data_IF_599459251324
#
_entry.id   IF_599459251324
#
_cell.length_a   1.000
_cell.length_b   1.000
_cell.length_c   1.000
_cell.angle_alpha   90.00
_cell.angle_beta   90.00
_cell.angle_gamma   90.00
#
_symmetry.space_group_name_H-M   'P 1'
#
loop_
_entity.id
_entity.type
_entity.pdbx_description
1 polymer ?
#
# COMPACT_ATOMS: atom_id res chain seq x y z
N UNK A 1 25.27 -3.57 42.47
CA UNK A 1 25.36 -3.93 41.65
C UNK A 1 24.57 -3.18 40.49
N UNK A 2 24.72 -1.97 39.73
CA UNK A 2 23.84 -2.02 38.91
C UNK A 2 23.96 -2.09 37.42
N UNK A 3 23.31 -2.82 36.86
CA UNK A 3 22.93 -3.18 35.43
C UNK A 3 22.29 -2.51 34.57
N UNK A 4 22.28 -0.92 34.18
CA UNK A 4 21.89 -0.37 33.17
C UNK A 4 22.00 -0.62 31.95
N UNK A 5 20.99 -1.24 30.99
CA UNK A 5 20.68 -1.88 29.40
C UNK A 5 21.41 -0.71 28.63
N UNK A 6 22.50 -1.05 27.75
CA UNK A 6 22.90 0.35 26.82
C UNK A 6 22.34 -0.38 25.52
N UNK A 7 21.23 -0.81 25.48
CA UNK A 7 20.63 -1.07 24.11
C UNK A 7 19.37 -0.42 23.72
N UNK A 8 18.95 1.09 24.53
CA UNK A 8 18.28 1.63 24.04
C UNK A 8 18.26 2.95 23.06
N UNK A 9 19.39 3.32 23.20
CA UNK A 9 20.01 4.99 22.58
C UNK A 9 20.86 4.70 21.09
N UNK A 10 20.69 2.76 20.47
CA UNK A 10 21.05 2.47 18.94
C UNK A 10 19.97 2.30 18.35
N UNK A 11 18.89 2.42 18.96
CA UNK A 11 17.61 2.71 17.92
C UNK A 11 17.14 3.89 17.32
N UNK A 12 17.26 4.91 17.95
CA UNK A 12 17.07 6.35 17.42
C UNK A 12 18.26 7.09 16.49
N UNK A 13 19.76 6.60 16.61
CA UNK A 13 20.49 6.97 15.54
C UNK A 13 20.24 6.29 14.07
N UNK A 14 19.70 5.00 14.51
CA UNK A 14 19.19 4.08 13.19
C UNK A 14 18.06 4.81 12.29
N UNK A 15 16.74 5.13 13.03
CA UNK A 15 15.79 5.95 13.06
C UNK A 15 15.92 6.88 12.34
N UNK A 16 16.73 8.05 12.64
CA UNK A 16 17.32 8.89 11.89
C UNK A 16 17.95 8.70 10.74
N UNK A 17 18.92 7.50 10.37
CA UNK A 17 18.99 7.52 8.89
C UNK A 17 18.13 7.45 8.13
N UNK A 18 16.89 6.28 8.60
CA UNK A 18 15.74 5.76 7.92
C UNK A 18 14.65 7.18 7.64
N UNK A 19 15.12 8.42 8.38
CA UNK A 19 14.18 9.44 7.88
C UNK A 19 15.00 10.10 7.20
N UNK A 20 16.03 9.78 5.98
CA UNK A 20 15.83 10.36 4.88
C UNK A 20 16.96 11.97 4.51
N UNK A 21 17.61 12.03 6.17
CA UNK A 21 18.32 13.86 5.67
C UNK A 21 19.91 13.52 5.07
N UNK A 22 19.85 11.97 4.70
CA UNK A 22 21.22 11.62 3.65
C UNK A 22 21.09 12.36 2.57
N UNK A 23 21.41 12.71 1.81
CA UNK A 23 21.65 13.46 0.25
C UNK A 23 22.42 12.29 -0.46
N UNK A 24 21.72 10.99 -0.73
CA UNK A 24 22.23 10.33 -1.92
C UNK A 24 22.39 10.76 -3.23
N UNK A 25 23.33 10.79 -3.83
CA UNK A 25 23.57 11.57 -5.34
C UNK A 25 22.91 10.20 -6.31
N UNK A 26 21.95 9.43 -6.53
CA UNK A 26 21.92 8.87 -7.15
C UNK A 26 20.30 9.14 -8.04
N UNK A 27 20.46 10.62 -8.90
CA UNK A 27 19.15 10.88 -9.49
C UNK A 27 19.34 9.39 -10.31
N UNK A 28 18.04 8.40 -10.69
CA UNK A 28 17.58 7.88 -11.12
C UNK A 28 17.22 8.82 -12.51
N UNK A 29 17.43 8.45 -14.16
CA UNK A 29 16.80 9.67 -15.33
C UNK A 29 15.62 9.47 -15.02
N UNK A 30 14.99 10.42 -14.23
CA UNK A 30 13.20 10.97 -13.84
C UNK A 30 13.04 10.75 -15.64
N UNK A 31 12.23 10.47 -15.76
CA UNK A 31 11.44 10.50 -17.14
C UNK A 31 10.81 11.14 -16.76
N UNK A 32 10.48 12.86 -16.89
CA UNK A 32 9.98 13.48 -16.32
C UNK A 32 8.81 13.49 -17.09
N UNK A 33 8.07 11.85 -16.60
CA UNK A 33 6.28 11.89 -16.60
C UNK A 33 5.83 13.23 -15.77
N UNK A 34 4.67 13.79 -16.76
CA UNK A 34 3.97 14.83 -16.14
C UNK A 34 2.88 14.88 -14.67
N UNK A 35 4.26 14.45 -13.69
CA UNK A 35 4.04 14.48 -12.32
C UNK A 35 3.81 15.86 -11.75
N UNK A 36 4.61 17.04 -12.46
CA UNK A 36 3.89 18.56 -12.08
C UNK A 36 3.22 19.30 -12.27
N UNK A 37 2.34 18.35 -13.35
CA UNK A 37 0.36 18.77 -13.79
C UNK A 37 -0.35 17.54 -13.06
N UNK A 38 0.20 17.09 -11.91
CA UNK A 38 -1.07 15.80 -11.73
C UNK A 38 -1.65 17.14 -10.93
N UNK A 39 -2.97 16.00 -11.10
CA UNK A 39 -4.50 17.05 -10.48
C UNK A 39 -4.96 16.53 -9.11
N UNK A 40 -3.82 15.35 -8.31
CA UNK A 40 -3.80 15.16 -7.05
C UNK A 40 -2.48 15.14 -6.07
N UNK A 41 -2.40 15.69 -5.27
CA UNK A 41 -1.11 15.75 -3.99
C UNK A 41 -0.75 14.28 -3.91
N UNK A 42 0.64 13.98 -3.60
CA UNK A 42 0.84 13.11 -2.94
C UNK A 42 0.27 12.25 -1.79
N UNK A 43 0.09 11.02 -1.52
CA UNK A 43 -0.58 9.90 -0.40
C UNK A 43 0.31 10.50 1.07
N UNK A 44 -0.57 11.26 1.99
CA UNK A 44 0.22 11.43 3.03
C UNK A 44 0.04 10.08 4.22
N UNK A 45 0.76 10.01 4.93
CA UNK A 45 0.34 9.08 5.86
C UNK A 45 -0.85 8.96 6.87
N UNK A 46 -1.20 8.16 7.61
CA UNK A 46 -1.96 8.12 8.38
C UNK A 46 -2.42 8.74 9.26
N UNK A 47 -1.11 8.92 10.17
CA UNK A 47 -0.36 9.76 11.05
C UNK A 47 -1.39 11.38 10.88
N UNK A 48 -0.72 11.99 9.46
CA UNK A 48 -1.12 13.50 8.95
C UNK A 48 -2.65 13.36 9.08
N UNK A 49 -3.16 12.04 7.75
CA UNK A 49 -4.38 11.98 7.30
C UNK A 49 -4.65 11.08 7.39
N UNK A 50 -5.64 10.88 8.91
CA UNK A 50 -5.95 9.44 8.83
C UNK A 50 -7.21 8.73 7.66
N UNK A 51 -7.28 7.17 7.39
CA UNK A 51 -7.84 6.83 6.41
C UNK A 51 -9.47 6.81 6.97
N UNK A 52 -10.27 6.97 5.75
CA UNK A 52 -11.58 6.98 6.06
C UNK A 52 -12.54 5.61 6.59
N UNK A 53 -12.45 5.53 7.31
CA UNK A 53 -12.96 3.77 7.85
C UNK A 53 -14.58 3.48 7.54
N UNK A 54 -14.64 2.80 6.82
CA UNK A 54 -15.28 1.76 6.51
C UNK A 54 -15.76 0.50 7.16
N UNK A 55 -16.13 0.76 8.52
CA UNK A 55 -15.96 -0.59 9.61
C UNK A 55 -16.93 -1.68 9.24
N UNK A 56 -16.69 -2.59 8.64
CA UNK A 56 -17.27 -3.88 8.38
C UNK A 56 -17.63 -4.73 10.08
N UNK A 57 -18.86 -5.13 9.78
CA UNK A 57 -19.66 -5.81 10.74
C UNK A 57 -18.47 -7.05 10.88
N UNK A 58 -17.89 -7.27 12.71
CA UNK A 58 -17.17 -8.60 13.07
C UNK A 58 -17.68 -9.84 13.66
N UNK A 59 -16.76 -10.73 13.13
CA UNK A 59 -17.62 -11.92 14.27
C UNK A 59 -17.61 -11.46 15.51
N UNK A 60 -18.60 -12.31 16.63
CA UNK A 60 -18.89 -11.92 17.54
C UNK A 60 -17.38 -12.09 18.72
N UNK A 61 -16.74 -12.39 18.22
CA UNK A 61 -14.89 -12.76 19.39
C UNK A 61 -14.09 -11.95 18.93
N UNK A 62 -14.40 -10.82 17.64
CA UNK A 62 -13.49 -9.62 17.36
C UNK A 62 -14.15 -8.22 17.77
N UNK A 63 -13.22 -7.42 18.29
CA UNK A 63 -13.80 -5.94 18.42
C UNK A 63 -13.21 -5.11 17.98
N UNK A 64 -13.54 -3.67 17.57
CA UNK A 64 -12.38 -2.75 17.14
C UNK A 64 -12.14 -1.77 18.51
N UNK A 65 -10.88 -1.91 18.38
CA UNK A 65 -10.18 -0.73 19.26
C UNK A 65 -9.43 0.70 18.45
N UNK A 66 -9.20 1.77 19.37
CA UNK A 66 -8.70 2.73 18.13
C UNK A 66 -7.43 3.12 18.69
N UNK A 67 -6.28 3.65 17.58
CA UNK A 67 -5.18 3.89 18.46
C UNK A 67 -5.31 5.87 18.09
N UNK A 68 -5.95 6.57 17.23
CA UNK A 68 -6.21 7.69 17.01
C UNK A 68 -7.33 8.74 17.87
N UNK A 69 -6.85 9.41 17.84
CA UNK A 69 -8.23 10.85 18.15
C UNK A 69 -9.68 10.40 17.42
N UNK A 70 -10.74 10.33 17.77
CA UNK A 70 -11.70 10.62 17.23
C UNK A 70 -12.24 9.16 16.36
N UNK A 71 -12.16 8.20 17.32
CA UNK A 71 -12.23 6.75 16.78
C UNK A 71 -11.39 6.60 14.92
N UNK A 72 -10.43 6.98 14.69
CA UNK A 72 -9.54 7.07 13.87
C UNK A 72 -8.40 6.13 14.36
N UNK A 73 -7.83 5.34 13.09
CA UNK A 73 -6.72 4.25 13.22
C UNK A 73 -7.04 2.96 14.10
N UNK A 74 -8.26 2.35 13.22
CA UNK A 74 -8.67 1.23 14.07
C UNK A 74 -7.63 -0.22 13.74
N UNK A 75 -7.57 -0.75 14.94
CA UNK A 75 -7.26 -1.98 15.14
C UNK A 75 -8.44 -2.89 15.18
N UNK A 76 -8.21 -4.43 15.20
CA UNK A 76 -9.04 -5.31 14.99
C UNK A 76 -8.20 -5.94 16.85
N UNK A 77 -9.26 -6.64 17.41
CA UNK A 77 -8.54 -7.29 19.05
C UNK A 77 -9.46 -8.72 18.95
N UNK A 78 -9.07 -9.28 19.82
CA UNK A 78 -9.97 -10.39 20.51
C UNK A 78 -11.57 -9.72 21.40
N UNK A 79 -12.24 -9.94 21.38
CA UNK A 79 -13.60 -9.67 22.27
C UNK A 79 -13.29 -9.80 23.51
N UNK A 80 -12.80 -11.14 24.05
CA UNK A 80 -12.81 -11.91 25.43
C UNK A 80 -11.47 -11.05 26.68
N UNK A 81 -10.87 -10.03 25.46
CA UNK A 81 -9.94 -9.55 26.40
C UNK A 81 -10.66 -8.37 27.37
N UNK A 82 -9.95 -8.57 28.26
CA UNK A 82 -10.47 -7.40 29.34
C UNK A 82 -9.73 -6.51 29.73
N UNK A 83 -10.74 -5.08 30.31
CA UNK A 83 -10.33 -3.86 30.10
C UNK A 83 -8.96 -3.58 30.38
N UNK A 84 -8.45 -4.08 31.49
CA UNK A 84 -7.21 -3.77 31.60
C UNK A 84 -6.11 -3.90 30.35
N UNK A 85 -6.65 -5.81 30.02
CA UNK A 85 -5.25 -5.87 28.98
C UNK A 85 -5.81 -5.18 27.69
N UNK A 86 -6.62 -4.69 27.18
CA UNK A 86 -7.36 -3.94 25.96
C UNK A 86 -6.32 -2.70 25.91
N UNK A 87 -6.19 -1.91 27.27
CA UNK A 87 -5.75 -0.65 27.67
C UNK A 87 -4.02 -1.00 27.34
N UNK A 88 -3.41 -2.14 28.43
CA UNK A 88 -2.19 -2.29 27.93
C UNK A 88 -1.38 -2.89 26.38
N UNK A 89 -2.47 -3.46 25.94
CA UNK A 89 -2.53 -3.43 24.20
C UNK A 89 -2.09 -2.45 23.42
N UNK A 90 -3.06 -1.19 23.61
CA UNK A 90 -3.59 0.03 22.93
C UNK A 90 -2.28 0.56 23.21
N UNK A 91 -1.75 1.04 24.65
CA UNK A 91 -0.66 1.66 25.40
C UNK A 91 0.51 1.44 24.61
N UNK A 92 0.63 -0.12 24.12
CA UNK A 92 2.00 -0.74 23.29
C UNK A 92 2.03 -0.46 22.32
N UNK A 93 0.45 -0.44 21.44
CA UNK A 93 0.56 -0.01 20.20
C UNK A 93 0.34 1.37 19.54
N UNK A 94 0.07 2.42 21.08
CA UNK A 94 0.67 3.64 19.99
C UNK A 94 1.90 4.29 20.56
N UNK A 95 2.68 3.23 21.35
CA UNK A 95 3.99 3.44 21.14
C UNK A 95 4.57 3.02 19.89
N UNK A 96 4.68 2.36 19.52
CA UNK A 96 4.94 1.80 17.94
C UNK A 96 3.92 1.84 17.00
N UNK A 97 3.48 3.67 16.44
CA UNK A 97 2.04 3.54 15.72
C UNK A 97 2.96 3.70 14.32
N UNK A 98 3.83 3.75 14.78
CA UNK A 98 4.90 4.29 13.07
C UNK A 98 4.92 2.82 12.14
N UNK A 99 5.07 1.11 13.33
CA UNK A 99 5.46 0.76 12.21
C UNK A 99 4.13 -0.21 12.04
N UNK A 100 2.48 0.27 11.98
CA UNK A 100 0.99 -0.25 11.29
C UNK A 100 0.98 0.38 10.15
N UNK A 101 0.98 0.01 8.97
CA UNK A 101 0.42 0.35 8.14
C UNK A 101 -0.84 0.26 7.92
N UNK A 102 -1.71 1.51 7.80
CA UNK A 102 -3.44 1.04 7.37
C UNK A 102 -3.44 1.89 5.83
N UNK A 103 -2.34 2.44 5.38
CA UNK A 103 -2.16 2.86 3.97
C UNK A 103 -0.70 2.67 3.43
N UNK A 104 -0.47 2.30 2.74
CA UNK A 104 0.39 1.93 1.47
C UNK A 104 1.36 3.41 1.80
N UNK A 105 0.97 4.49 1.86
CA UNK A 105 2.01 5.63 2.16
C UNK A 105 2.59 5.43 4.06
N UNK A 106 1.99 4.80 4.84
CA UNK A 106 2.81 4.52 5.96
C UNK A 106 3.72 3.16 5.84
N UNK A 107 3.63 2.29 4.82
CA UNK A 107 4.51 1.27 4.08
C UNK A 107 5.91 2.06 3.86
N UNK A 108 6.90 2.01 5.14
CA UNK A 108 8.21 2.52 4.55
C UNK A 108 8.91 1.08 4.07
N UNK A 109 9.68 1.45 2.75
CA UNK A 109 10.47 0.39 2.38
C UNK A 109 12.15 0.46 2.69
N UNK A 110 12.81 -0.26 3.03
CA UNK A 110 13.84 -0.08 2.91
C UNK A 110 14.61 0.67 2.00
N UNK A 111 15.60 1.44 2.43
CA UNK A 111 16.43 2.65 1.71
C UNK A 111 17.24 1.28 0.71
N UNK A 112 17.21 1.98 -0.51
CA UNK A 112 18.16 1.58 -1.41
C UNK A 112 19.59 1.55 -1.02
N UNK A 113 20.06 2.80 -0.15
CA UNK A 113 21.58 2.56 0.62
C UNK A 113 21.96 1.37 1.50
N UNK A 114 20.31 0.90 1.90
CA UNK A 114 20.88 0.27 2.92
C UNK A 114 20.98 -1.44 2.67
N UNK A 115 19.79 -1.68 1.56
CA UNK A 115 19.92 -3.25 0.60
C UNK A 115 19.97 -3.11 -0.59
N UNK A 116 20.54 -3.64 -1.69
CA UNK A 116 20.45 -3.86 -2.54
C UNK A 116 20.55 -5.44 -3.36
N UNK A 117 18.97 -5.84 -3.89
CA UNK A 117 18.65 -7.21 -4.28
C UNK A 117 19.95 -7.42 -5.92
N UNK A 118 20.34 -7.96 -5.98
CA UNK A 118 21.06 -8.24 -7.42
C UNK A 118 20.14 -9.72 -7.89
N UNK A 119 19.33 -9.97 -8.66
CA UNK A 119 18.79 -11.29 -9.06
C UNK A 119 20.09 -11.54 -9.94
N UNK A 120 20.36 -13.14 -10.08
CA UNK A 120 21.05 -13.64 -10.51
C UNK A 120 20.34 -14.53 -11.92
N UNK A 121 21.25 -14.30 -13.19
CA UNK A 121 20.38 -14.69 -14.19
C UNK A 121 21.53 -16.27 -14.76
N UNK A 122 20.73 -17.40 -15.22
CA UNK A 122 21.53 -18.06 -15.80
C UNK A 122 22.28 -17.24 -17.11
N UNK A 123 23.24 -17.92 -17.39
CA UNK A 123 24.53 -17.99 -18.28
C UNK A 123 23.58 -17.69 -19.87
N UNK A 124 22.73 -18.42 -20.40
CA UNK A 124 21.99 -18.12 -21.83
C UNK A 124 20.68 -17.59 -21.73
N UNK A 125 20.93 -16.71 -20.56
CA UNK A 125 19.33 -15.84 -20.14
C UNK A 125 19.06 -14.49 -20.95
N UNK A 126 17.99 -14.61 -22.18
CA UNK A 126 18.19 -13.60 -22.94
C UNK A 126 17.00 -12.75 -22.76
N UNK A 127 17.14 -11.69 -22.67
CA UNK A 127 16.24 -10.61 -22.41
C UNK A 127 15.11 -10.46 -23.37
N UNK A 128 13.68 -10.80 -22.80
CA UNK A 128 12.89 -10.92 -23.58
C UNK A 128 11.37 -9.71 -23.34
N UNK A 129 11.25 -9.40 -24.69
CA UNK A 129 9.75 -8.23 -24.78
C UNK A 129 8.64 -8.84 -25.41
N UNK A 130 7.45 -9.03 -24.35
CA UNK A 130 6.38 -9.26 -24.31
C UNK A 130 5.10 -8.22 -24.54
N UNK A 131 4.51 -8.25 -25.81
CA UNK A 131 3.52 -7.43 -25.53
C UNK A 131 2.43 -7.69 -24.85
N UNK A 132 2.24 -6.49 -24.41
CA UNK A 132 0.87 -5.91 -22.96
C UNK A 132 -0.35 -6.48 -23.84
N UNK A 133 -0.50 -7.17 -22.98
CA UNK A 133 -2.44 -7.50 -23.07
C UNK A 133 -3.20 -6.39 -22.85
N UNK A 134 -4.01 -6.52 -23.79
CA UNK A 134 -5.18 -5.39 -23.87
C UNK A 134 -6.42 -5.56 -22.62
N UNK A 135 -6.59 -4.33 -21.98
CA UNK A 135 -7.38 -4.44 -21.03
C UNK A 135 -8.98 -3.65 -21.16
N UNK A 136 -9.91 -3.89 -20.57
CA UNK A 136 -11.24 -3.47 -20.83
C UNK A 136 -11.02 -2.01 -20.23
N UNK A 137 -11.59 -1.12 -20.89
CA UNK A 137 -11.65 0.21 -20.32
C UNK A 137 -12.25 0.20 -18.89
N UNK A 138 -13.10 0.24 -18.32
CA UNK A 138 -13.72 -0.47 -16.52
C UNK A 138 -11.81 -0.68 -15.50
N UNK A 139 -11.73 -1.76 -16.37
CA UNK A 139 -10.50 -2.33 -15.38
C UNK A 139 -9.26 -1.56 -15.56
N UNK A 140 -9.04 -0.85 -16.88
CA UNK A 140 -7.68 -0.01 -17.01
C UNK A 140 -7.53 0.96 -16.17
N UNK A 141 -8.99 1.86 -15.88
CA UNK A 141 -9.07 3.08 -14.98
C UNK A 141 -9.02 2.65 -13.39
N UNK A 142 -9.45 1.44 -12.85
CA UNK A 142 -8.56 0.84 -11.72
C UNK A 142 -7.17 0.32 -11.58
N UNK A 143 -6.99 0.10 -12.62
CA UNK A 143 -5.38 -0.52 -12.56
C UNK A 143 -4.43 0.92 -13.01
N UNK A 144 -4.84 1.80 -13.50
CA UNK A 144 -4.69 2.97 -13.39
C UNK A 144 -4.15 3.62 -12.18
N UNK A 145 -5.23 4.11 -11.47
CA UNK A 145 -5.81 4.33 -10.15
C UNK A 145 -4.70 3.19 -9.18
N UNK A 146 -4.44 2.46 -9.20
CA UNK A 146 -3.65 1.45 -8.36
C UNK A 146 -2.04 1.76 -8.20
N UNK A 147 -1.43 1.89 -10.31
CA UNK A 147 -0.23 2.39 -10.54
C UNK A 147 0.09 3.29 -9.70
N UNK A 148 -0.99 4.69 -9.57
CA UNK A 148 -0.30 6.08 -9.67
C UNK A 148 -0.45 5.67 -8.13
N UNK A 149 -1.20 5.21 -6.56
CA UNK A 149 -0.79 5.18 -5.82
C UNK A 149 0.30 4.80 -5.55
N UNK A 150 1.13 3.45 -6.39
CA UNK A 150 2.58 2.97 -5.83
C UNK A 150 3.77 3.66 -6.84
N UNK A 151 3.01 4.42 -7.58
CA UNK A 151 3.92 5.40 -7.87
C UNK A 151 4.09 6.91 -7.26
N UNK A 152 3.09 6.91 -6.30
CA UNK A 152 3.31 8.18 -5.27
C UNK A 152 3.69 7.77 -3.76
N UNK A 153 3.61 6.90 -3.74
CA UNK A 153 4.61 5.99 -2.37
C UNK A 153 6.13 5.54 -2.94
N UNK A 154 6.55 5.61 -4.09
CA UNK A 154 7.90 5.25 -4.66
C UNK A 154 7.90 3.90 -4.49
N UNK A 155 6.74 2.87 -4.23
CA UNK A 155 6.89 1.30 -4.56
C UNK A 155 7.54 0.96 -6.18
N UNK A 156 7.10 1.77 -7.00
CA UNK A 156 7.27 1.45 -8.25
C UNK A 156 7.86 3.26 -9.14
N UNK A 157 8.80 2.80 -9.93
CA UNK A 157 9.44 4.09 -10.56
C UNK A 157 9.30 3.79 -12.26
N UNK A 158 9.43 5.18 -13.12
CA UNK A 158 9.36 5.04 -14.61
C UNK A 158 10.71 4.33 -14.71
N UNK A 159 10.54 3.54 -15.68
CA UNK A 159 11.85 3.16 -16.29
C UNK A 159 11.85 3.38 -18.45
N UNK A 160 12.90 3.83 -18.55
CA UNK A 160 12.77 3.97 -20.56
C UNK A 160 13.66 2.79 -20.61
N UNK A 161 13.33 2.12 -22.12
CA UNK A 161 13.86 1.13 -22.82
C UNK A 161 14.40 -0.11 -21.82
N UNK A 162 13.79 -0.54 -21.05
CA UNK A 162 13.89 -1.99 -20.83
C UNK A 162 13.53 -3.03 -21.64
N UNK A 163 14.80 -3.96 -21.50
CA UNK A 163 14.96 -5.33 -23.03
C UNK A 163 13.85 -6.27 -22.17
N UNK A 164 13.69 -5.92 -20.38
CA UNK A 164 12.74 -6.99 -20.15
C UNK A 164 11.58 -6.47 -20.49
N UNK A 165 10.58 -6.84 -20.84
CA UNK A 165 8.94 -6.48 -20.70
C UNK A 165 8.13 -7.67 -20.65
N UNK A 166 7.40 -7.96 -19.24
CA UNK A 166 6.59 -8.76 -19.35
C UNK A 166 4.79 -8.29 -19.45
N UNK A 167 3.77 -9.28 -19.93
CA UNK A 167 2.39 -8.47 -19.60
C UNK A 167 2.08 -8.45 -18.27
N UNK A 168 1.51 -7.37 -17.63
CA UNK A 168 0.45 -7.01 -17.15
C UNK A 168 -0.88 -7.93 -16.98
N UNK A 169 -0.98 -9.24 -15.97
CA UNK A 169 -2.10 -9.74 -15.91
C UNK A 169 -3.14 -9.18 -14.61
N UNK A 170 -3.94 -8.72 -14.78
CA UNK A 170 -5.43 -8.18 -13.67
C UNK A 170 -6.02 -9.50 -13.47
N UNK A 171 -6.17 -9.96 -12.32
CA UNK A 171 -6.64 -11.10 -11.54
C UNK A 171 -7.82 -10.42 -10.33
N UNK A 172 -8.84 -10.27 -10.57
CA UNK A 172 -9.81 -9.88 -9.89
C UNK A 172 -10.02 -10.85 -8.14
N UNK A 173 -10.57 -10.43 -7.32
CA UNK A 173 -9.71 -11.19 -6.15
C UNK A 173 -11.78 -11.69 -5.44
N UNK A 174 -11.30 -13.16 -5.14
CA UNK A 174 -12.26 -13.85 -4.95
C UNK A 174 -12.93 -12.83 -3.79
N UNK A 175 -14.35 -12.54 -3.89
CA UNK A 175 -14.72 -11.39 -2.88
C UNK A 175 -14.53 -10.02 -3.04
N UNK A 176 -13.75 -9.50 -4.22
CA UNK A 176 -13.30 -8.12 -4.47
C UNK A 176 -14.36 -7.72 -5.55
N UNK A 177 -15.05 -7.24 -5.50
CA UNK A 177 -16.26 -6.42 -6.13
C UNK A 177 -15.42 -5.57 -6.67
N UNK A 178 -15.50 -4.95 -7.79
CA UNK A 178 -14.65 -3.69 -8.70
C UNK A 178 -15.72 -2.38 -8.42
N UNK A 179 -15.64 -1.78 -7.91
CA UNK A 179 -16.64 -1.15 -7.76
C UNK A 179 -16.14 0.24 -8.99
N UNK A 180 -16.91 0.06 -10.10
CA UNK A 180 -16.38 1.26 -11.18
C UNK A 180 -17.53 2.46 -10.99
N UNK A 181 -17.35 3.56 -11.17
CA UNK A 181 -17.92 4.87 -11.03
C UNK A 181 -18.87 4.64 -13.05
N UNK A 182 -20.19 4.81 -13.23
CA UNK A 182 -20.49 4.97 -14.28
C UNK A 182 -20.48 6.82 -14.78
N UNK A 183 -20.82 6.81 -15.72
CA UNK A 183 -21.22 7.98 -16.59
C UNK A 183 -22.13 9.01 -15.83
N UNK A 184 -22.82 8.31 -14.97
CA UNK A 184 -23.53 9.21 -14.20
C UNK A 184 -22.94 9.14 -12.38
N UNK A 185 -21.87 9.06 -12.32
CA UNK A 185 -21.16 8.98 -11.47
C UNK A 185 -21.49 7.85 -10.22
N UNK A 186 -22.67 6.83 -10.48
CA UNK A 186 -23.19 5.85 -9.65
C UNK A 186 -22.19 4.55 -9.57
N UNK A 187 -21.69 4.24 -8.40
CA UNK A 187 -21.07 3.17 -8.07
C UNK A 187 -21.35 1.61 -8.53
N UNK A 188 -21.12 0.88 -9.67
CA UNK A 188 -21.45 -0.25 -10.09
C UNK A 188 -20.25 -1.30 -9.80
N UNK A 189 -21.39 -2.61 -9.19
CA UNK A 189 -20.44 -3.30 -8.84
C UNK A 189 -20.01 -4.34 -9.96
N UNK A 190 -19.15 -4.20 -10.22
CA UNK A 190 -18.53 -5.36 -11.40
C UNK A 190 -18.48 -6.83 -11.29
N UNK A 191 -18.84 -7.72 -10.70
CA UNK A 191 -18.60 -8.76 -11.03
C UNK A 191 -17.75 -9.78 -12.18
N UNK A 192 -16.89 -10.21 -11.77
CA UNK A 192 -17.03 -11.18 -13.40
C UNK A 192 -17.60 -12.41 -13.19
N UNK A 193 -18.41 -13.27 -13.59
CA UNK A 193 -19.57 -13.67 -13.84
C UNK A 193 -18.01 -15.20 -13.54
N UNK A 194 -18.45 -16.29 -13.00
CA UNK A 194 -17.56 -17.79 -13.49
C UNK A 194 -16.91 -18.18 -14.67
N UNK A 195 -18.45 -18.06 -15.54
CA UNK A 195 -17.98 -18.32 -17.14
C UNK A 195 -17.16 -17.21 -18.26
N UNK A 196 -17.21 -15.78 -17.62
CA UNK A 196 -15.92 -15.27 -18.36
C UNK A 196 -17.03 -14.38 -19.27
N UNK A 197 -18.28 -14.47 -19.03
CA UNK A 197 -18.60 -13.33 -19.50
C UNK A 197 -19.70 -12.21 -18.84
N UNK A 198 -19.57 -11.11 -18.74
CA UNK A 198 -20.23 -9.88 -17.84
C UNK A 198 -21.47 -9.80 -18.19
N UNK A 199 -22.50 -10.08 -17.33
CA UNK A 199 -23.42 -10.11 -16.90
C UNK A 199 -23.89 -8.58 -16.35
N UNK A 200 -24.76 -7.85 -16.87
CA UNK A 200 -25.15 -6.47 -16.58
C UNK A 200 -26.19 -6.82 -15.86
N UNK A 201 -25.96 -6.81 -14.56
CA UNK A 201 -27.36 -6.93 -13.21
C UNK A 201 -27.61 -5.87 -12.87
N UNK A 202 -28.57 -4.67 -13.75
CA UNK A 202 -29.18 -4.09 -13.12
C UNK A 202 -30.39 -3.86 -11.92
N UNK A 203 -30.25 -3.61 -10.67
CA UNK A 203 -31.14 -3.84 -9.59
C UNK A 203 -32.29 -2.58 -9.79
N UNK A 204 -33.22 -2.84 -10.07
CA UNK A 204 -34.73 -2.53 -9.51
C UNK A 204 -34.88 -1.63 -8.45
#
# INVERSE_FOLDING_TARGET
MNGESKDAENCDETICALSGLGTYRHAPNKLDLDLKNRPTPPAKPSMEEPPILELKELPSHLKYAFLGSGSTLSVIVAADLGEQQVAALISILRKYIRAIGWTIADIIGIPRGICTHKIQLEENCTPTIEHQRRLNPPIQEVVKKEIIKWLDTGVVYPISDSTWVSPVQCVPKKGGMTVVANKKNELIPLRPSPDGEYEWTTKS
#
